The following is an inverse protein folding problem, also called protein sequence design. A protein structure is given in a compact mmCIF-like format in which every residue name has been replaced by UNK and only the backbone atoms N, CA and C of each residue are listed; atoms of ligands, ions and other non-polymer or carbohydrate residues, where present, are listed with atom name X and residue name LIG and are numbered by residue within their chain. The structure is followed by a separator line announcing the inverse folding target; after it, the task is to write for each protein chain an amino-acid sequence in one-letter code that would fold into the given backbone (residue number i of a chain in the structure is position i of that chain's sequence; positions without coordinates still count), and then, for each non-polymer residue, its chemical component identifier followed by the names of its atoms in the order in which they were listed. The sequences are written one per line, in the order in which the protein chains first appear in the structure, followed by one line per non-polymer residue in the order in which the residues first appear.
data_IF_378209858776
#
_entry.id   IF_378209858776
#
_cell.length_a   1.000
_cell.length_b   1.000
_cell.length_c   1.000
_cell.angle_alpha   90.00
_cell.angle_beta   90.00
_cell.angle_gamma   90.00
#
_symmetry.space_group_name_H-M   'P 1'
#
loop_
_entity.id
_entity.type
_entity.pdbx_description
1 polymer ?
#
# COMPACT_ATOMS: atom_id res chain seq x y z
N UNK A 1 -17.36 -4.58 26.89
CA UNK A 1 -16.44 -5.91 27.15
C UNK A 1 -15.59 -6.36 25.83
N UNK A 2 -14.97 -6.64 25.80
CA UNK A 2 -14.39 -7.32 24.86
C UNK A 2 -14.21 -9.14 24.73
N UNK A 3 -15.49 -9.51 24.46
CA UNK A 3 -15.67 -11.00 24.45
C UNK A 3 -14.76 -11.90 23.90
N UNK A 4 -13.98 -11.31 22.83
CA UNK A 4 -13.26 -12.04 22.00
C UNK A 4 -12.21 -12.54 22.24
N UNK A 5 -11.48 -11.98 23.73
CA UNK A 5 -10.11 -11.90 24.13
C UNK A 5 -10.24 -13.40 24.56
N UNK A 6 -11.44 -14.06 25.04
CA UNK A 6 -11.60 -15.15 25.85
C UNK A 6 -11.44 -16.45 24.60
N UNK A 7 -11.57 -15.92 23.57
CA UNK A 7 -10.92 -17.21 21.96
C UNK A 7 -9.76 -16.74 21.68
N UNK A 8 -9.06 -15.78 21.87
CA UNK A 8 -7.59 -15.73 21.89
C UNK A 8 -6.85 -16.63 22.48
N UNK A 9 -5.65 -17.34 21.96
CA UNK A 9 -4.89 -18.34 22.43
C UNK A 9 -4.00 -17.62 23.32
N UNK A 10 -3.39 -17.87 24.23
CA UNK A 10 -2.86 -17.71 25.48
C UNK A 10 -1.74 -17.03 24.68
N UNK A 11 -0.86 -17.05 23.88
CA UNK A 11 0.06 -16.72 23.32
C UNK A 11 0.17 -15.42 22.71
N UNK A 12 -0.87 -15.23 21.88
CA UNK A 12 -1.45 -13.97 21.83
C UNK A 12 -2.11 -13.00 22.35
N UNK A 13 -1.34 -11.56 22.30
CA UNK A 13 -1.55 -10.59 23.25
C UNK A 13 -2.76 -9.63 22.91
N UNK A 14 -3.14 -9.42 24.30
CA UNK A 14 -5.10 -8.58 23.89
C UNK A 14 -5.33 -7.66 23.04
N UNK A 15 -3.78 -6.74 22.94
CA UNK A 15 -3.59 -5.58 22.37
C UNK A 15 -1.82 -5.86 21.50
N UNK A 16 -2.07 -4.98 20.14
CA UNK A 16 -0.67 -4.95 19.24
C UNK A 16 -0.03 -3.77 19.76
N UNK A 17 1.09 -4.11 19.93
CA UNK A 17 2.28 -2.90 20.08
C UNK A 17 2.37 -1.81 19.64
N UNK A 18 3.25 -0.91 19.93
CA UNK A 18 3.92 0.31 19.11
C UNK A 18 3.98 -0.75 17.40
N UNK A 19 3.24 0.08 17.08
CA UNK A 19 3.81 -0.18 15.18
C UNK A 19 4.79 0.45 14.85
N UNK A 20 5.91 0.00 13.57
CA UNK A 20 6.98 0.64 13.21
C UNK A 20 6.97 1.54 12.37
N UNK A 21 5.82 1.99 11.88
CA UNK A 21 5.27 2.50 10.69
C UNK A 21 3.31 3.29 10.95
N UNK A 22 3.50 4.43 10.96
CA UNK A 22 2.49 5.49 10.93
C UNK A 22 1.09 4.82 10.09
N UNK A 23 1.55 4.09 8.75
CA UNK A 23 -0.09 4.02 7.34
C UNK A 23 0.97 2.52 7.06
N UNK A 24 0.29 2.23 6.18
CA UNK A 24 0.24 1.44 5.13
C UNK A 24 1.00 1.84 4.22
N UNK A 25 0.85 2.66 3.61
CA UNK A 25 1.88 3.85 2.34
C UNK A 25 3.54 3.79 2.96
N UNK A 26 3.55 4.11 4.18
CA UNK A 26 4.92 4.59 4.69
C UNK A 26 5.44 3.10 4.65
N UNK A 27 5.07 2.05 5.23
CA UNK A 27 5.33 0.53 5.57
C UNK A 27 5.56 0.05 3.62
N UNK A 28 5.17 0.59 3.03
CA UNK A 28 5.57 0.09 1.01
C UNK A 28 6.60 1.15 0.57
N UNK A 29 6.22 2.31 1.21
CA UNK A 29 7.32 3.45 0.53
C UNK A 29 8.66 2.96 1.06
N UNK A 30 8.63 2.97 2.21
CA UNK A 30 10.04 2.13 2.98
C UNK A 30 10.92 0.78 2.28
N UNK A 31 9.74 -0.37 2.29
CA UNK A 31 10.04 -1.49 1.56
C UNK A 31 10.31 -1.35 0.17
N UNK A 32 9.85 -0.58 -0.59
CA UNK A 32 10.22 0.19 -2.06
C UNK A 32 11.71 0.52 -1.97
N UNK A 33 12.38 1.07 -1.19
CA UNK A 33 13.83 2.25 -1.12
C UNK A 33 14.58 1.30 -0.37
N UNK A 34 14.85 0.37 0.34
CA UNK A 34 15.23 -1.11 0.89
C UNK A 34 15.56 -2.05 -0.46
N UNK A 35 14.49 -2.58 -1.43
CA UNK A 35 14.33 -3.69 -2.34
C UNK A 35 14.58 -2.91 -3.77
N UNK A 36 14.14 -1.36 -3.82
CA UNK A 36 14.86 -0.64 -5.21
C UNK A 36 15.24 -1.40 -6.67
N UNK A 37 16.22 -2.30 -6.41
CA UNK A 37 16.73 -2.88 -7.43
C UNK A 37 15.75 -3.97 -7.95
N UNK A 38 14.85 -4.93 -6.74
CA UNK A 38 14.63 -6.13 -7.17
C UNK A 38 13.41 -6.12 -7.50
N UNK A 39 13.42 -6.96 -8.42
CA UNK A 39 11.73 -7.36 -9.37
C UNK A 39 10.57 -7.50 -8.01
N UNK A 40 9.38 -6.41 -8.42
CA UNK A 40 8.57 -6.30 -7.50
C UNK A 40 7.20 -7.44 -8.15
N UNK A 41 6.82 -7.02 -9.57
CA UNK A 41 5.78 -7.66 -10.08
C UNK A 41 6.34 -8.04 -11.49
N UNK A 42 5.52 -9.07 -12.01
CA UNK A 42 5.86 -9.67 -13.21
C UNK A 42 4.83 -10.12 -13.63
N UNK A 43 4.24 -9.71 -15.22
CA UNK A 43 3.16 -10.00 -15.67
C UNK A 43 3.18 -10.29 -17.51
N UNK A 44 2.75 -10.92 -17.47
CA UNK A 44 3.23 -11.61 -19.24
C UNK A 44 4.54 -11.40 -19.68
N UNK A 45 5.10 -11.94 -18.83
CA UNK A 45 6.81 -11.50 -19.48
C UNK A 45 7.13 -10.65 -19.54
N UNK A 46 6.37 -9.42 -18.81
CA UNK A 46 7.41 -8.25 -18.48
C UNK A 46 7.08 -7.64 -16.84
N UNK A 47 8.19 -7.66 -16.27
CA UNK A 47 8.66 -7.26 -14.61
C UNK A 47 8.92 -5.57 -14.94
N UNK A 48 8.31 -5.01 -13.38
CA UNK A 48 8.83 -4.06 -12.66
C UNK A 48 9.32 -4.34 -11.53
N UNK A 49 10.92 -3.19 -11.17
CA UNK A 49 11.23 -3.31 -9.82
C UNK A 49 10.26 -2.37 -8.92
N UNK A 50 10.80 -2.44 -7.71
CA UNK A 50 10.42 -1.49 -6.56
C UNK A 50 10.45 -0.56 -6.93
N UNK A 51 11.49 0.21 -7.61
CA UNK A 51 12.08 1.38 -7.66
C UNK A 51 11.44 2.00 -9.08
N UNK A 52 10.71 1.03 -9.62
CA UNK A 52 9.65 1.26 -10.77
C UNK A 52 8.24 1.32 -10.05
N UNK A 53 7.93 0.78 -9.29
CA UNK A 53 6.32 0.91 -8.63
C UNK A 53 6.52 2.04 -8.01
N UNK A 54 7.35 2.61 -7.11
CA UNK A 54 7.52 3.47 -5.93
C UNK A 54 7.13 4.76 -7.27
N UNK A 55 8.41 5.09 -7.94
CA UNK A 55 8.14 5.69 -9.16
C UNK A 55 7.10 6.45 -9.79
N UNK A 56 5.98 5.40 -10.29
CA UNK A 56 5.02 5.41 -11.10
C UNK A 56 3.71 5.76 -9.99
N UNK A 57 4.23 5.12 -8.49
CA UNK A 57 2.90 5.16 -7.70
C UNK A 57 3.09 6.62 -7.01
N UNK A 58 4.36 7.28 -6.88
CA UNK A 58 4.71 8.59 -6.41
C UNK A 58 3.53 9.07 -7.52
N UNK A 59 4.34 9.54 -8.67
CA UNK A 59 3.81 10.00 -9.85
C UNK A 59 2.01 10.37 -9.81
N UNK A 60 1.58 9.13 -9.69
CA UNK A 60 -0.12 9.25 -10.10
C UNK A 60 -0.78 9.64 -8.85
N UNK A 61 -0.12 9.11 -7.50
CA UNK A 61 -0.85 9.35 -6.01
C UNK A 61 -0.52 11.59 -5.97
N UNK A 62 0.65 11.97 -6.45
CA UNK A 62 0.13 13.21 -6.59
C UNK A 62 -0.40 13.73 -7.88
N UNK A 63 -1.00 13.05 -8.68
CA UNK A 63 -1.58 13.28 -9.73
C UNK A 63 -3.41 13.39 -9.03
N UNK A 64 -3.55 12.39 -8.46
CA UNK A 64 -4.97 12.21 -7.44
C UNK A 64 -5.04 13.38 -6.35
N UNK A 65 -4.14 13.75 -6.28
CA UNK A 65 -4.00 14.62 -5.26
C UNK A 65 -4.26 16.02 -6.01
N UNK A 66 -4.17 16.55 -7.47
CA UNK A 66 -4.15 17.26 -7.80
C UNK A 66 -5.69 17.49 -8.48
N UNK A 67 -6.36 16.43 -8.69
CA UNK A 67 -7.25 16.46 -8.88
C UNK A 67 -8.75 17.32 -8.02
N UNK A 68 -8.13 17.71 -6.92
CA UNK A 68 -9.00 18.33 -5.89
C UNK A 68 -9.72 17.60 -5.05
N UNK A 69 -9.10 16.08 -4.76
CA UNK A 69 -9.81 14.50 -4.23
C UNK A 69 -9.86 15.62 -2.59
N UNK A 70 -10.94 15.51 -1.59
CA UNK A 70 -10.94 15.72 -0.14
C UNK A 70 -9.51 14.65 0.33
N UNK A 71 -9.05 14.89 1.28
CA UNK A 71 -8.34 13.75 2.74
C UNK A 71 -9.22 12.84 2.98
N UNK A 72 -8.97 10.90 2.43
CA UNK A 72 -10.01 10.43 2.99
C UNK A 72 -10.68 10.10 1.78
N UNK A 73 -10.55 10.77 0.68
CA UNK A 73 -11.25 10.64 -0.42
C UNK A 73 -11.53 8.83 -0.47
N UNK A 74 -12.81 8.26 -0.92
CA UNK A 74 -13.08 7.08 -1.25
C UNK A 74 -11.96 6.49 -3.34
N UNK A 75 -11.27 5.86 -3.29
CA UNK A 75 -11.12 5.35 -4.66
C UNK A 75 -11.12 4.27 -5.09
N UNK A 76 -12.24 4.13 -6.06
CA UNK A 76 -12.52 2.58 -6.82
C UNK A 76 -11.61 2.03 -7.79
N UNK A 77 -10.91 1.33 -7.79
CA UNK A 77 -9.90 0.38 -8.58
C UNK A 77 -10.51 -0.81 -9.09
N UNK A 78 -11.43 -1.04 -10.53
CA UNK A 78 -11.78 -1.45 -11.65
C UNK A 78 -10.54 -1.60 -12.54
N UNK A 79 -9.77 -2.61 -12.16
CA UNK A 79 -9.31 -3.02 -13.55
C UNK A 79 -8.73 -4.81 -13.34
N UNK A 80 -8.51 -5.64 -14.39
CA UNK A 80 -7.67 -7.06 -14.20
C UNK A 80 -6.67 -6.72 -13.60
N UNK A 81 -6.15 -8.13 -13.32
CA UNK A 81 -4.65 -8.36 -13.05
C UNK A 81 -3.84 -7.90 -13.55
N UNK A 82 -2.94 -6.88 -13.89
CA UNK A 82 -1.94 -6.60 -14.44
C UNK A 82 -0.77 -5.58 -13.67
N UNK A 83 0.16 -5.14 -14.42
CA UNK A 83 1.29 -4.23 -13.14
C UNK A 83 0.91 -3.05 -13.23
N UNK A 84 -0.27 -2.57 -13.55
CA UNK A 84 -1.02 -1.13 -13.15
C UNK A 84 -1.50 -1.31 -11.89
N UNK A 85 -2.20 -2.06 -11.59
CA UNK A 85 -3.21 -2.46 -10.60
C UNK A 85 -2.26 -2.47 -9.22
N UNK A 86 -0.95 -2.55 -8.67
CA UNK A 86 -0.29 -2.79 -7.31
C UNK A 86 0.25 -1.08 -7.95
N UNK A 87 0.58 -0.68 -8.53
CA UNK A 87 1.00 0.60 -8.75
C UNK A 87 0.15 2.06 -8.24
N UNK A 88 -1.49 1.50 -8.90
CA UNK A 88 -2.42 2.29 -8.53
C UNK A 88 -3.04 2.07 -6.73
N UNK A 89 -2.30 0.88 -6.83
CA UNK A 89 -3.07 0.73 -5.40
C UNK A 89 -2.18 1.15 -4.49
N UNK A 90 -0.92 1.23 -4.43
CA UNK A 90 0.10 1.84 -3.51
C UNK A 90 -0.17 3.75 -3.87
N UNK A 91 -0.66 3.93 -4.97
CA UNK A 91 -0.80 5.69 -5.52
C UNK A 91 -1.88 6.00 -4.36
N UNK A 92 -2.83 5.21 -4.37
CA UNK A 92 -4.05 5.33 -3.36
C UNK A 92 -3.34 5.57 -1.99
N UNK A 93 -3.14 4.49 -1.62
CA UNK A 93 -2.99 4.39 0.16
C UNK A 93 -1.56 5.38 0.46
N UNK A 94 -0.61 5.92 -0.22
CA UNK A 94 0.09 6.77 -0.05
C UNK A 94 -0.48 8.14 0.01
N UNK A 95 -1.31 8.35 -1.00
CA UNK A 95 -2.13 9.56 -1.05
C UNK A 95 -3.23 9.91 -0.04
N UNK A 96 -3.10 9.57 0.76
CA UNK A 96 -4.04 9.15 1.85
C UNK A 96 -5.63 9.16 1.65
N UNK A 97 -5.82 8.18 0.29
CA UNK A 97 -6.94 7.25 -0.04
C UNK A 97 -7.66 6.54 0.40
N UNK A 98 -8.71 6.33 0.63
CA UNK A 98 -9.32 4.47 0.65
C UNK A 98 -9.74 4.03 -0.47
#
# INVERSE_FOLDING_TARGET
EKPWLKSYPKVVPAEIGALPFGSIGDLLADACKQYASRPAFTCMGKTITYAEVERQSAAFGAYLQSTGLPKGARVALMMPNVLQYPVAMMAVLRAGYV
#
